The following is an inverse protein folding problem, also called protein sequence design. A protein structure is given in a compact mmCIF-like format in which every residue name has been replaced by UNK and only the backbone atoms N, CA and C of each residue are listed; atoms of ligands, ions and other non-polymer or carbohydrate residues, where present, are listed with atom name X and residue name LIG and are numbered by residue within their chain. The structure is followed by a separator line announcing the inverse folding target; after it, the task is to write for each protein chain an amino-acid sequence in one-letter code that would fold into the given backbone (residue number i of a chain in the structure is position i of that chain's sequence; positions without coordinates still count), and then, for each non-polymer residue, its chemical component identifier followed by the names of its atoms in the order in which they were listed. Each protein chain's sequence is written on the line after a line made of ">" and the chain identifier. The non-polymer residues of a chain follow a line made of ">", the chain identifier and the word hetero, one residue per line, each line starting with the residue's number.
data_IF_004338447685
#
_entry.id   IF_004338447685
#
_cell.length_a   1.000
_cell.length_b   1.000
_cell.length_c   1.000
_cell.angle_alpha   90.00
_cell.angle_beta   90.00
_cell.angle_gamma   90.00
#
_symmetry.space_group_name_H-M   'P 1'
#
loop_
_entity.id
_entity.type
_entity.pdbx_description
1 polymer ?
#
# COMPACT_ATOMS: atom_id res chain seq x y z
N UNK A 1 -1.19 -62.12 1.91
CA UNK A 1 -0.51 -61.96 2.91
C UNK A 1 -0.89 -60.90 3.85
N UNK A 2 -1.19 -60.66 4.90
CA UNK A 2 -1.24 -60.11 6.29
C UNK A 2 -0.45 -59.35 6.55
N UNK A 3 -0.55 -57.84 6.94
CA UNK A 3 0.00 -57.55 7.74
C UNK A 3 -0.53 -56.54 9.39
N UNK A 4 0.21 -56.86 10.03
CA UNK A 4 -0.75 -57.03 11.13
C UNK A 4 -0.43 -55.50 11.94
N UNK A 5 -1.45 -54.98 12.21
CA UNK A 5 -1.50 -53.64 13.37
C UNK A 5 -0.74 -53.94 14.77
N UNK A 6 0.25 -53.38 14.70
CA UNK A 6 0.70 -53.23 16.16
C UNK A 6 0.61 -51.81 16.79
N UNK A 7 -0.66 -52.06 17.75
CA UNK A 7 -1.12 -50.82 18.53
C UNK A 7 -0.15 -49.87 20.00
N UNK A 8 0.49 -49.30 19.89
CA UNK A 8 1.04 -48.95 21.35
C UNK A 8 -0.58 -48.41 21.96
N UNK A 9 0.37 -49.09 23.37
CA UNK A 9 -0.35 -49.12 24.61
C UNK A 9 -1.36 -47.82 25.50
N UNK A 10 -2.37 -47.61 24.76
CA UNK A 10 -2.76 -46.49 26.10
C UNK A 10 -2.60 -46.43 27.36
N UNK A 11 -1.85 -45.13 27.66
CA UNK A 11 -1.42 -45.13 29.37
C UNK A 11 -3.00 -44.61 30.16
N UNK A 12 -3.26 -44.47 30.63
CA UNK A 12 -4.14 -43.97 31.17
C UNK A 12 -3.93 -42.99 32.59
N UNK A 13 -3.57 -41.65 32.13
CA UNK A 13 -3.63 -40.59 33.15
C UNK A 13 -4.34 -39.53 32.42
N UNK A 14 -5.70 -39.13 32.91
CA UNK A 14 -6.19 -37.93 32.26
C UNK A 14 -6.51 -37.24 33.45
N UNK A 15 -5.38 -36.69 33.36
CA UNK A 15 -5.06 -35.01 34.33
C UNK A 15 -6.13 -34.63 33.54
N UNK A 16 -7.36 -33.95 34.30
CA UNK A 16 -7.96 -32.84 34.38
C UNK A 16 -7.10 -31.44 34.02
N UNK A 17 -7.03 -30.66 32.65
CA UNK A 17 -6.56 -29.45 32.19
C UNK A 17 -7.81 -28.71 33.21
N UNK A 18 -7.52 -28.08 34.35
CA UNK A 18 -7.87 -26.61 34.73
C UNK A 18 -7.56 -25.73 33.69
N UNK A 19 -8.46 -25.63 33.11
CA UNK A 19 -8.95 -23.95 32.52
C UNK A 19 -8.87 -23.09 33.49
N UNK A 20 -8.20 -22.44 33.77
CA UNK A 20 -8.07 -20.80 34.21
C UNK A 20 -8.92 -20.22 33.43
N UNK A 21 -9.74 -19.38 33.86
CA UNK A 21 -10.54 -18.50 32.61
C UNK A 21 -9.34 -17.01 32.46
N UNK A 22 -9.10 -16.99 31.44
CA UNK A 22 -8.48 -16.35 30.42
C UNK A 22 -9.19 -14.95 30.15
N UNK A 23 -10.20 -14.50 31.14
CA UNK A 23 -11.32 -13.21 30.48
C UNK A 23 -11.15 -12.86 32.28
N UNK A 24 -10.02 -11.89 32.68
CA UNK A 24 -10.38 -10.88 33.33
C UNK A 24 -9.19 -10.26 34.06
N UNK A 25 -8.34 -9.84 33.68
CA UNK A 25 -6.88 -9.10 33.25
C UNK A 25 -6.96 -7.96 33.06
N UNK A 26 -8.13 -6.85 32.80
CA UNK A 26 -8.57 -5.44 32.46
C UNK A 26 -9.51 -5.30 33.37
N UNK A 27 -8.81 -4.61 34.20
CA UNK A 27 -9.59 -3.65 35.42
C UNK A 27 -9.31 -4.10 36.79
N UNK A 28 -8.61 -3.45 37.69
CA UNK A 28 -8.04 -2.84 38.50
C UNK A 28 -6.35 -2.37 38.97
N UNK A 29 -6.33 -1.18 39.31
CA UNK A 29 -4.75 -0.65 39.41
C UNK A 29 -4.26 -1.04 41.11
N UNK A 30 -5.43 -2.26 41.51
CA UNK A 30 -4.68 -2.72 42.69
C UNK A 30 -3.66 -3.93 42.66
N UNK A 31 -3.88 -4.35 41.23
CA UNK A 31 -2.50 -5.62 40.82
C UNK A 31 -1.36 -4.96 40.89
N UNK A 32 -1.37 -4.07 40.40
CA UNK A 32 0.21 -3.53 39.87
C UNK A 32 0.90 -3.23 41.20
N UNK A 33 0.23 -2.46 41.80
CA UNK A 33 0.82 -2.16 43.40
C UNK A 33 1.50 -3.75 44.01
N UNK A 34 1.25 -4.85 43.89
CA UNK A 34 1.72 -5.92 44.55
C UNK A 34 2.89 -6.35 43.86
N UNK A 35 2.74 -6.24 42.63
CA UNK A 35 4.08 -6.54 42.32
C UNK A 35 5.29 -5.63 42.12
N UNK A 36 5.00 -4.00 42.38
CA UNK A 36 6.22 -3.50 42.95
C UNK A 36 6.83 -4.08 43.81
N UNK A 37 6.52 -4.44 44.93
CA UNK A 37 6.77 -4.56 46.31
C UNK A 37 7.34 -5.75 46.41
N UNK A 38 7.90 -6.91 45.24
CA UNK A 38 8.36 -7.58 45.34
C UNK A 38 9.68 -7.20 44.78
N UNK A 39 10.39 -5.98 43.94
CA UNK A 39 11.24 -5.96 43.34
C UNK A 39 12.22 -5.29 44.35
N UNK A 40 11.28 -4.26 45.59
CA UNK A 40 12.03 -3.43 46.27
C UNK A 40 12.55 -4.18 47.72
N UNK A 41 12.26 -5.66 47.80
CA UNK A 41 12.99 -6.37 49.01
C UNK A 41 14.53 -6.75 49.49
N UNK A 42 14.64 -5.69 50.01
CA UNK A 42 16.45 -5.34 50.48
C UNK A 42 17.13 -6.94 50.99
N UNK A 43 18.09 -7.33 50.06
CA UNK A 43 19.01 -8.63 50.65
C UNK A 43 19.37 -8.10 51.96
N UNK A 44 18.74 -8.93 52.65
CA UNK A 44 19.44 -9.25 54.31
C UNK A 44 20.31 -10.59 54.51
N UNK A 45 21.41 -10.02 54.39
CA UNK A 45 22.79 -11.48 54.69
C UNK A 45 22.42 -11.63 56.35
N UNK A 46 22.01 -12.80 56.77
CA UNK A 46 22.21 -13.11 58.26
C UNK A 46 22.98 -14.25 58.19
N UNK A 47 24.30 -14.53 58.90
CA UNK A 47 24.45 -15.93 59.45
C UNK A 47 23.89 -16.36 60.75
N UNK A 48 23.76 -17.00 60.71
CA UNK A 48 23.51 -18.27 62.26
C UNK A 48 24.01 -18.97 62.43
N UNK A 49 24.99 -19.27 63.12
CA UNK A 49 25.89 -20.69 63.97
C UNK A 49 25.00 -20.76 64.89
N UNK A 50 24.42 -22.01 65.27
CA UNK A 50 24.88 -22.72 66.46
C UNK A 50 23.46 -23.91 66.81
N UNK A 51 24.07 -24.90 67.27
CA UNK A 51 23.75 -25.77 67.69
C UNK A 51 22.25 -26.75 67.66
N UNK A 52 22.25 -27.64 67.62
CA UNK A 52 21.28 -29.10 68.17
C UNK A 52 21.13 -30.30 67.07
N UNK A 53 21.14 -31.22 66.82
CA UNK A 53 20.94 -32.61 66.02
C UNK A 53 19.32 -32.54 65.70
N UNK A 54 19.07 -33.13 64.79
CA UNK A 54 18.52 -34.59 64.36
C UNK A 54 18.59 -34.93 63.36
N UNK A 55 19.30 -35.95 62.52
CA UNK A 55 18.56 -36.64 61.54
C UNK A 55 17.16 -36.73 60.84
N UNK A 56 17.81 -35.67 59.97
CA UNK A 56 16.64 -35.60 58.43
C UNK A 56 18.03 -35.53 57.80
N UNK A 57 17.94 -36.98 56.71
CA UNK A 57 18.48 -37.09 55.46
C UNK A 57 17.54 -36.23 54.14
N UNK A 58 17.35 -35.42 54.58
CA UNK A 58 17.05 -34.41 53.52
C UNK A 58 17.81 -34.54 52.05
N UNK A 59 17.69 -35.67 51.61
CA UNK A 59 18.21 -35.59 49.95
C UNK A 59 18.24 -34.54 49.72
N UNK A 60 19.83 -33.93 49.71
CA UNK A 60 20.07 -33.20 48.90
C UNK A 60 19.76 -33.29 47.26
N UNK A 61 18.67 -33.01 46.79
CA UNK A 61 18.13 -32.70 45.47
C UNK A 61 19.30 -31.77 45.38
N UNK A 62 19.83 -32.49 44.35
CA UNK A 62 20.89 -31.76 43.28
C UNK A 62 20.30 -30.18 42.87
N UNK A 63 20.74 -29.41 42.96
CA UNK A 63 19.90 -28.33 42.48
C UNK A 63 19.98 -28.37 40.95
N UNK A 64 18.68 -28.05 40.30
CA UNK A 64 18.81 -28.45 38.82
C UNK A 64 19.77 -27.71 38.35
N UNK A 65 20.76 -27.84 37.17
CA UNK A 65 21.39 -26.71 37.03
C UNK A 65 20.06 -26.22 36.41
N UNK A 66 20.47 -24.91 36.19
CA UNK A 66 19.43 -23.78 36.02
C UNK A 66 19.19 -24.07 34.18
N UNK A 67 18.85 -24.60 33.98
CA UNK A 67 18.95 -24.32 31.81
C UNK A 67 19.70 -22.84 32.21
N UNK A 68 20.57 -22.85 31.69
CA UNK A 68 20.61 -21.43 30.92
C UNK A 68 19.54 -20.78 30.12
N UNK A 69 18.67 -20.15 30.84
CA UNK A 69 17.48 -18.84 29.75
C UNK A 69 18.77 -18.63 28.33
N UNK A 70 17.92 -19.08 27.54
CA UNK A 70 18.08 -18.84 26.46
C UNK A 70 17.00 -17.64 25.80
N UNK A 71 17.21 -17.10 24.69
CA UNK A 71 16.73 -15.75 24.15
C UNK A 71 15.50 -16.89 23.35
N UNK A 72 15.35 -18.05 22.87
CA UNK A 72 14.33 -18.45 22.48
C UNK A 72 13.08 -19.07 23.75
N UNK A 73 13.44 -19.00 24.80
CA UNK A 73 12.51 -19.17 26.68
C UNK A 73 11.59 -18.13 26.54
N UNK A 74 11.79 -17.14 25.99
CA UNK A 74 11.39 -16.17 26.04
C UNK A 74 9.82 -15.71 25.02
N UNK A 75 8.48 -15.67 25.23
CA UNK A 75 7.66 -15.44 24.48
C UNK A 75 7.76 -14.65 23.35
N UNK A 76 7.65 -15.34 22.58
CA UNK A 76 6.96 -14.29 21.02
C UNK A 76 6.64 -13.09 20.87
N UNK A 77 6.15 -12.41 21.74
CA UNK A 77 5.54 -10.94 21.46
C UNK A 77 6.57 -10.42 22.06
N UNK A 78 7.55 -10.61 23.25
CA UNK A 78 8.80 -9.93 23.64
C UNK A 78 9.74 -10.01 22.43
N UNK A 79 10.34 -11.52 21.85
CA UNK A 79 10.89 -11.76 20.80
C UNK A 79 10.47 -10.37 19.79
N UNK A 80 9.74 -10.66 18.95
CA UNK A 80 9.45 -9.76 18.02
C UNK A 80 9.41 -8.46 18.33
N UNK A 81 9.06 -7.70 19.97
CA UNK A 81 9.22 -6.62 20.27
C UNK A 81 10.95 -5.74 20.64
N UNK A 82 11.64 -7.04 20.79
CA UNK A 82 13.11 -7.04 20.48
C UNK A 82 13.62 -6.99 19.11
N UNK A 83 13.07 -7.73 18.48
CA UNK A 83 13.47 -7.49 16.88
C UNK A 83 12.83 -6.19 16.15
N UNK A 84 11.69 -5.61 16.32
CA UNK A 84 11.37 -3.88 16.12
C UNK A 84 12.04 -3.16 16.96
N UNK A 85 12.82 -3.08 17.87
CA UNK A 85 13.41 -2.57 18.62
C UNK A 85 15.15 -2.33 18.12
N UNK A 86 15.80 -3.92 17.63
CA UNK A 86 16.80 -3.83 16.84
C UNK A 86 16.61 -3.37 15.22
N UNK A 87 15.82 -2.23 15.11
CA UNK A 87 15.35 -2.05 14.00
C UNK A 87 15.41 -2.96 13.15
N UNK A 88 14.58 -3.80 12.98
CA UNK A 88 14.15 -5.00 12.77
C UNK A 88 15.13 -5.63 11.34
N UNK A 89 16.92 -5.60 12.40
CA UNK A 89 17.29 -5.86 11.59
C UNK A 89 16.92 -7.42 11.10
N UNK A 90 17.73 -8.08 9.79
CA UNK A 90 17.15 -9.44 9.16
C UNK A 90 18.05 -10.24 9.32
N UNK A 91 19.48 -9.97 9.95
CA UNK A 91 20.30 -11.44 10.50
C UNK A 91 19.54 -12.02 12.04
N UNK A 92 18.19 -11.46 12.71
CA UNK A 92 17.77 -12.49 13.46
C UNK A 92 16.89 -13.15 12.92
N UNK A 93 16.32 -12.93 12.00
CA UNK A 93 15.60 -14.18 11.26
C UNK A 93 16.03 -15.58 10.86
N UNK A 94 17.55 -14.89 10.37
CA UNK A 94 17.48 -15.96 9.52
C UNK A 94 19.11 -17.08 10.45
N UNK A 95 19.20 -16.65 11.60
CA UNK A 95 20.19 -17.65 12.85
C UNK A 95 19.31 -19.09 12.97
N UNK A 96 17.79 -19.31 12.90
CA UNK A 96 17.27 -20.84 12.99
C UNK A 96 15.76 -20.23 12.67
N UNK A 97 15.13 -21.82 12.29
CA UNK A 97 13.90 -21.71 12.29
C UNK A 97 12.55 -21.34 13.40
N UNK A 98 13.25 -21.62 14.80
CA UNK A 98 12.66 -20.39 15.87
C UNK A 98 12.03 -19.28 15.39
N UNK A 99 12.90 -18.44 15.33
CA UNK A 99 13.45 -17.05 14.95
C UNK A 99 12.34 -16.69 13.35
N UNK A 100 13.06 -17.31 12.49
CA UNK A 100 12.48 -17.17 11.54
C UNK A 100 10.62 -17.29 11.69
N UNK A 101 10.23 -19.12 12.17
CA UNK A 101 8.58 -18.50 12.25
C UNK A 101 8.27 -17.52 13.20
N UNK A 102 8.88 -17.94 14.65
CA UNK A 102 8.40 -16.28 15.52
C UNK A 102 8.33 -14.56 14.78
N UNK A 103 9.14 -14.44 13.53
CA UNK A 103 9.52 -13.02 12.86
C UNK A 103 8.70 -13.15 11.57
N UNK A 104 8.06 -13.91 11.13
CA UNK A 104 7.41 -14.31 9.89
C UNK A 104 6.54 -13.16 10.06
N UNK A 105 6.43 -12.49 8.08
CA UNK A 105 5.79 -11.36 8.07
C UNK A 105 4.44 -11.42 8.32
N UNK A 106 3.86 -10.53 9.14
CA UNK A 106 2.12 -10.58 10.03
C UNK A 106 2.28 -9.54 9.43
N UNK A 107 0.85 -9.17 9.15
CA UNK A 107 -0.07 -7.57 9.64
C UNK A 107 0.57 -7.19 10.67
N UNK A 108 0.58 -7.84 12.03
CA UNK A 108 0.39 -6.91 13.49
C UNK A 108 1.79 -6.88 13.47
N UNK A 109 3.13 -7.98 12.89
CA UNK A 109 4.08 -7.68 12.92
C UNK A 109 4.49 -6.30 12.07
N UNK A 110 4.42 -6.29 11.02
CA UNK A 110 4.36 -5.44 10.01
C UNK A 110 4.51 -4.07 10.19
N UNK A 111 2.66 -4.12 10.97
CA UNK A 111 1.85 -2.94 11.14
C UNK A 111 2.96 -2.21 12.26
N UNK A 112 3.80 -3.52 13.50
CA UNK A 112 4.07 -2.64 14.44
C UNK A 112 5.56 -1.94 13.93
N UNK A 113 6.30 -2.64 12.81
CA UNK A 113 6.87 -2.05 12.20
C UNK A 113 7.33 -0.92 12.01
N UNK A 114 6.20 -0.85 10.94
CA UNK A 114 5.90 0.57 10.20
C UNK A 114 5.52 1.25 11.32
N UNK A 115 4.58 1.40 12.26
CA UNK A 115 4.83 2.64 13.69
C UNK A 115 5.74 2.90 14.36
N UNK A 116 6.67 1.89 14.08
CA UNK A 116 8.22 2.27 15.45
C UNK A 116 8.88 2.97 14.34
N UNK A 117 9.16 2.70 12.92
CA UNK A 117 10.06 3.13 12.17
C UNK A 117 9.35 4.75 11.08
N UNK A 118 8.44 4.44 10.88
CA UNK A 118 7.71 5.76 10.09
C UNK A 118 6.99 6.44 10.56
N UNK A 119 6.91 6.97 12.01
CA UNK A 119 5.67 7.47 12.88
C UNK A 119 7.12 8.79 12.94
N UNK A 120 6.45 9.96 12.21
CA UNK A 120 6.79 11.25 12.69
C UNK A 120 6.99 11.47 14.44
N UNK A 121 7.60 11.71 14.80
CA UNK A 121 7.47 12.35 16.70
C UNK A 121 8.17 13.94 16.12
N UNK A 122 7.03 15.00 15.83
CA UNK A 122 7.69 16.43 15.76
C UNK A 122 8.55 16.47 17.15
N UNK A 123 8.54 15.92 18.51
CA UNK A 123 9.18 16.45 19.47
C UNK A 123 10.38 16.01 19.38
N UNK A 124 11.38 15.11 18.58
CA UNK A 124 12.36 14.54 18.58
C UNK A 124 13.27 15.72 17.40
N UNK A 125 12.52 16.07 16.93
CA UNK A 125 13.16 17.59 16.12
C UNK A 125 12.82 18.65 16.11
N UNK A 126 12.61 19.21 17.63
CA UNK A 126 12.34 20.60 18.25
C UNK A 126 10.97 21.01 17.40
N UNK A 127 10.53 20.16 17.24
CA UNK A 127 8.83 21.25 16.88
C UNK A 127 7.86 21.53 18.15
N UNK A 128 7.63 22.47 18.46
CA UNK A 128 7.13 22.62 20.19
C UNK A 128 5.34 23.12 19.62
N UNK A 129 5.06 23.79 18.47
CA UNK A 129 3.59 24.39 18.21
C UNK A 129 3.49 23.43 17.42
N UNK A 130 3.32 22.12 18.19
CA UNK A 130 1.53 21.18 17.64
C UNK A 130 0.56 21.32 18.19
N UNK A 131 -1.11 22.09 17.34
CA UNK A 131 -1.61 21.64 18.10
C UNK A 131 -2.02 20.42 18.48
N UNK A 132 -2.99 20.41 19.90
CA UNK A 132 -3.09 19.76 20.82
C UNK A 132 -3.36 17.79 20.30
N UNK A 133 -4.14 18.00 18.82
CA UNK A 133 -4.47 16.34 18.25
C UNK A 133 -3.60 16.46 16.95
N UNK A 134 -2.64 15.99 16.44
CA UNK A 134 -2.06 16.18 14.97
C UNK A 134 -2.41 14.72 14.32
N UNK A 135 -2.27 14.03 15.21
CA UNK A 135 -2.87 12.32 15.27
C UNK A 135 -2.23 12.02 14.57
N UNK A 136 -1.97 10.24 13.85
CA UNK A 136 -0.31 10.12 13.36
C UNK A 136 0.50 10.80 12.14
N UNK A 137 1.19 10.75 12.50
CA UNK A 137 2.09 11.49 11.45
C UNK A 137 3.29 10.62 10.67
N UNK A 138 2.85 10.27 9.49
CA UNK A 138 3.75 9.51 8.84
C UNK A 138 4.64 9.63 7.79
N UNK A 139 5.78 9.22 7.97
CA UNK A 139 6.76 9.56 6.48
C UNK A 139 6.45 8.86 5.18
N UNK A 140 6.23 9.25 3.91
CA UNK A 140 5.60 9.01 3.00
C UNK A 140 7.17 7.83 2.37
N UNK A 141 8.13 7.91 2.57
CA UNK A 141 9.28 6.77 1.93
C UNK A 141 9.37 5.54 2.76
N UNK A 142 7.92 5.26 3.57
CA UNK A 142 7.34 4.20 3.75
C UNK A 142 7.09 2.87 2.73
N UNK A 143 6.39 4.37 1.49
CA UNK A 143 5.90 3.36 0.58
C UNK A 143 6.66 3.05 -0.86
N UNK A 144 8.12 2.97 -0.54
CA UNK A 144 9.40 2.85 -1.62
C UNK A 144 9.69 1.40 -0.99
N UNK A 145 9.22 0.89 0.08
CA UNK A 145 9.37 -0.50 0.52
C UNK A 145 8.29 -1.44 0.17
N UNK A 146 8.39 -2.18 -1.06
CA UNK A 146 7.78 -3.48 -1.55
C UNK A 146 6.79 -4.03 -0.34
N UNK A 147 7.08 -4.32 0.64
CA UNK A 147 6.42 -5.02 1.59
C UNK A 147 5.41 -4.21 2.13
N UNK A 148 6.01 -2.73 2.83
CA UNK A 148 4.99 -2.01 3.45
C UNK A 148 3.86 -1.34 2.13
N UNK A 149 4.67 -1.36 0.89
CA UNK A 149 3.40 -0.82 -0.43
C UNK A 149 2.57 -1.89 -0.61
N UNK A 150 2.83 -3.11 -0.51
CA UNK A 150 1.74 -4.13 -0.24
C UNK A 150 0.65 -4.59 0.95
N UNK A 151 1.50 -4.35 2.13
CA UNK A 151 0.54 -4.43 3.42
C UNK A 151 -0.15 -2.88 2.71
N UNK A 152 0.03 -1.85 2.67
CA UNK A 152 -0.62 -0.99 2.10
C UNK A 152 -2.07 -1.66 1.50
N UNK A 153 -1.75 -1.73 0.38
CA UNK A 153 -2.76 -2.61 -0.82
C UNK A 153 -3.83 -3.66 0.16
N UNK A 154 -3.31 -4.66 0.85
CA UNK A 154 -3.82 -5.08 1.13
C UNK A 154 -4.88 -4.93 2.28
N UNK A 155 -4.22 -3.60 3.43
CA UNK A 155 -4.86 -3.71 4.75
C UNK A 155 -5.08 -2.15 4.69
N UNK A 156 -5.58 -1.03 3.74
CA UNK A 156 -5.49 0.39 3.66
C UNK A 156 -6.62 0.91 4.04
N UNK A 157 -7.43 0.42 4.62
CA UNK A 157 -9.03 0.39 5.40
C UNK A 157 -8.50 0.78 7.11
N UNK A 158 -7.59 0.04 7.55
CA UNK A 158 -7.19 -0.17 8.84
C UNK A 158 -6.15 1.06 8.97
N UNK A 159 -5.20 0.84 7.77
CA UNK A 159 -3.55 2.01 8.05
C UNK A 159 -4.16 3.18 7.79
N UNK A 160 -4.72 3.52 6.42
CA UNK A 160 -5.23 5.16 6.63
C UNK A 160 -5.67 5.61 7.55
N UNK A 161 -6.72 4.92 8.04
CA UNK A 161 -7.88 5.43 9.13
C UNK A 161 -7.06 5.77 10.22
N UNK A 162 -6.04 5.29 10.63
CA UNK A 162 -4.75 5.69 11.81
C UNK A 162 -4.09 6.52 11.67
N UNK A 163 -3.90 7.24 10.05
CA UNK A 163 -2.87 8.42 9.80
C UNK A 163 -3.56 9.44 9.44
N UNK A 164 -3.23 10.58 9.98
CA UNK A 164 -4.20 11.55 9.92
C UNK A 164 -3.21 12.23 8.66
N UNK A 165 -1.92 12.95 8.88
CA UNK A 165 -1.15 12.99 7.74
C UNK A 165 -0.08 12.45 7.34
N UNK A 166 0.55 13.14 5.97
CA UNK A 166 1.94 12.21 5.62
C UNK A 166 2.93 13.67 5.91
N UNK A 167 3.85 13.45 6.06
CA UNK A 167 5.16 14.53 6.29
C UNK A 167 5.56 15.13 4.82
N UNK A 168 5.63 15.72 4.20
CA UNK A 168 6.28 16.00 2.94
C UNK A 168 7.54 15.82 2.37
N UNK A 169 7.98 15.25 1.43
CA UNK A 169 8.96 14.77 1.70
C UNK A 169 10.35 15.33 1.42
N UNK A 170 9.98 16.68 0.90
CA UNK A 170 11.03 17.54 1.29
C UNK A 170 11.18 18.34 2.75
N UNK A 171 10.43 18.32 3.71
CA UNK A 171 10.86 18.73 5.06
C UNK A 171 11.28 17.47 5.24
N UNK A 172 10.90 15.88 5.20
CA UNK A 172 12.01 14.54 5.97
C UNK A 172 13.24 14.98 5.25
N UNK A 173 13.53 15.40 3.87
CA UNK A 173 14.74 15.37 3.32
C UNK A 173 15.52 16.75 4.39
N UNK A 174 15.31 17.94 4.20
CA UNK A 174 15.87 18.89 4.93
C UNK A 174 16.22 18.61 6.51
N UNK A 175 15.19 17.83 7.40
CA UNK A 175 15.31 17.05 8.55
C UNK A 175 17.25 16.34 8.40
N UNK A 176 16.70 15.05 7.52
CA UNK A 176 17.71 14.79 7.52
C UNK A 176 19.11 15.18 7.17
N UNK A 177 19.16 16.44 6.49
CA UNK A 177 20.33 17.25 6.18
C UNK A 177 20.70 17.79 7.05
N UNK A 178 19.81 18.30 8.13
CA UNK A 178 20.15 19.23 9.19
C UNK A 178 19.97 20.93 9.10
N UNK A 179 19.14 20.88 8.05
CA UNK A 179 18.70 22.37 7.48
C UNK A 179 17.51 22.57 7.89
N UNK A 180 16.79 21.95 8.90
CA UNK A 180 15.47 22.13 8.84
C UNK A 180 15.15 23.53 9.71
N UNK A 181 14.67 24.30 9.18
CA UNK A 181 14.26 25.38 10.02
C UNK A 181 13.07 25.49 10.80
N UNK A 182 13.60 24.89 11.89
CA UNK A 182 12.33 24.70 13.37
C UNK A 182 11.43 25.97 13.17
N UNK A 183 11.79 27.32 13.08
CA UNK A 183 11.35 28.49 13.64
C UNK A 183 10.60 28.98 12.33
N UNK A 184 10.70 28.18 10.88
CA UNK A 184 9.76 28.27 10.01
C UNK A 184 8.50 26.98 10.27
N UNK A 185 7.37 27.28 11.29
CA UNK A 185 6.38 26.79 11.98
C UNK A 185 6.48 25.32 10.77
N UNK A 186 6.63 24.23 10.97
CA UNK A 186 5.83 22.92 10.48
C UNK A 186 4.32 23.23 10.50
N UNK A 187 4.13 24.26 9.58
CA UNK A 187 2.69 24.84 10.08
C UNK A 187 1.62 23.09 9.77
N UNK A 188 1.35 22.19 10.18
CA UNK A 188 1.29 20.51 10.72
C UNK A 188 -0.93 21.32 11.02
N UNK A 189 -0.66 23.01 11.19
CA UNK A 189 -2.23 23.29 11.27
C UNK A 189 -3.08 23.36 9.77
N UNK A 190 -2.00 24.02 8.80
CA UNK A 190 -1.98 24.51 7.56
C UNK A 190 -2.26 22.91 6.78
N UNK A 191 -1.76 22.06 6.83
CA UNK A 191 -1.93 20.84 6.41
C UNK A 191 -3.72 19.82 6.72
N UNK A 192 -4.47 20.88 6.94
CA UNK A 192 -6.01 20.38 7.14
C UNK A 192 -6.17 19.96 5.71
N UNK A 193 -6.59 18.71 5.39
CA UNK A 193 -6.93 17.69 4.31
C UNK A 193 -7.69 18.66 3.41
N UNK A 194 -7.89 19.58 3.59
CA UNK A 194 -8.95 20.27 2.28
C UNK A 194 -8.10 21.04 1.65
N UNK A 195 -7.19 21.94 2.12
CA UNK A 195 -6.60 23.19 1.21
C UNK A 195 -5.12 23.14 0.65
N UNK A 196 -4.61 22.18 1.86
CA UNK A 196 -2.87 21.90 1.18
C UNK A 196 -2.77 21.35 0.03
N UNK A 197 -1.54 21.74 -0.89
CA UNK A 197 -1.18 21.21 -1.68
C UNK A 197 -0.92 19.53 -1.59
N UNK A 198 -1.73 18.77 -2.21
CA UNK A 198 -1.55 17.29 -1.28
C UNK A 198 -0.13 17.27 -2.30
N UNK A 199 0.57 15.96 -1.63
CA UNK A 199 1.48 15.61 -2.16
C UNK A 199 1.49 14.67 -3.33
N UNK A 200 2.58 14.56 -4.15
CA UNK A 200 2.26 13.66 -5.28
C UNK A 200 2.09 12.42 -4.63
N UNK A 201 1.68 10.85 -5.08
CA UNK A 201 1.53 9.93 -5.63
C UNK A 201 3.08 9.17 -5.32
N UNK A 202 3.22 8.05 -4.56
CA UNK A 202 3.91 7.15 -4.62
C UNK A 202 4.49 7.09 -5.78
N UNK A 203 5.70 7.12 -6.42
CA UNK A 203 6.31 5.92 -7.48
C UNK A 203 5.98 5.01 -7.90
N UNK A 204 5.31 4.03 -6.67
CA UNK A 204 5.26 2.67 -7.23
C UNK A 204 3.48 2.97 -8.10
N UNK A 205 2.47 3.76 -7.98
CA UNK A 205 1.17 4.05 -8.42
C UNK A 205 1.53 4.40 -9.86
N UNK A 206 3.13 4.80 -10.42
CA UNK A 206 3.14 4.92 -11.79
C UNK A 206 3.81 4.30 -12.15
N UNK A 207 4.19 3.31 -11.81
CA UNK A 207 5.03 1.49 -12.33
C UNK A 207 3.90 0.48 -12.17
N UNK A 208 2.99 0.03 -11.42
CA UNK A 208 2.77 -0.59 -11.18
C UNK A 208 1.10 -0.38 -11.62
N UNK A 209 0.85 -0.50 -12.90
CA UNK A 209 -0.68 -0.39 -13.81
C UNK A 209 -1.42 -1.45 -13.24
N UNK A 210 -1.46 -2.39 -12.45
CA UNK A 210 -2.52 -3.09 -12.34
C UNK A 210 -3.12 -3.16 -11.26
N UNK A 211 -2.79 -1.81 -10.23
CA UNK A 211 -3.41 -1.38 -9.25
C UNK A 211 -4.37 -0.53 -9.20
N UNK A 212 -5.21 0.33 -10.47
CA UNK A 212 -6.09 1.34 -10.59
C UNK A 212 -7.25 -0.13 -11.62
N UNK A 213 -6.70 -1.24 -11.66
CA UNK A 213 -8.39 -2.19 -11.45
C UNK A 213 -8.67 -3.08 -10.35
N UNK A 214 -7.28 -3.60 -9.75
CA UNK A 214 -7.73 -4.12 -8.23
C UNK A 214 -7.92 -4.14 -7.39
N UNK A 215 -7.11 -2.01 -7.38
CA UNK A 215 -7.25 -2.19 -5.59
C UNK A 215 -7.68 -0.52 -5.80
N UNK A 216 -8.63 -0.26 -6.62
CA UNK A 216 -9.10 1.11 -6.45
C UNK A 216 -10.03 1.85 -5.27
N UNK A 217 -10.47 1.17 -4.46
CA UNK A 217 -10.70 1.35 -3.10
C UNK A 217 -9.45 2.12 -2.11
N UNK A 218 -8.54 1.17 -2.85
CA UNK A 218 -7.00 1.68 -1.74
C UNK A 218 -6.29 3.18 -2.57
N UNK A 219 -6.74 3.37 -4.20
CA UNK A 219 -6.11 4.20 -4.81
C UNK A 219 -7.32 5.34 -4.74
N UNK A 220 -8.28 5.60 -4.21
CA UNK A 220 -8.94 6.78 -3.75
C UNK A 220 -9.18 6.74 -2.75
N UNK A 221 -9.03 5.75 -1.50
CA UNK A 221 -8.33 6.46 0.34
C UNK A 221 -6.96 6.62 -0.11
N UNK A 222 -6.32 6.96 -0.93
CA UNK A 222 -4.74 7.02 -0.59
C UNK A 222 -5.21 8.92 -1.46
N UNK A 223 -5.71 8.83 -2.74
CA UNK A 223 -6.19 10.27 -2.53
C UNK A 223 -6.50 11.48 -1.93
N UNK A 224 -7.15 10.71 -0.82
CA UNK A 224 -7.70 11.50 0.00
C UNK A 224 -6.47 11.98 0.73
N UNK A 225 -4.97 12.30 0.82
CA UNK A 225 -4.24 12.10 1.24
C UNK A 225 -2.82 12.90 -0.07
N UNK A 226 -2.96 12.22 -1.26
CA UNK A 226 -2.20 12.64 -2.33
C UNK A 226 -3.38 12.96 -3.28
N UNK A 227 -2.37 13.65 -4.17
CA UNK A 227 -2.72 13.90 -5.63
C UNK A 227 -1.92 13.56 -6.54
N UNK A 228 -2.56 13.04 -7.88
CA UNK A 228 -1.44 12.35 -8.75
C UNK A 228 -0.77 13.50 -9.40
N UNK A 229 0.06 14.03 -9.68
CA UNK A 229 1.06 15.28 -10.39
C UNK A 229 0.52 15.51 -11.71
N UNK A 230 1.08 14.48 -12.23
CA UNK A 230 1.40 14.25 -13.82
C UNK A 230 0.42 12.58 -14.06
N UNK A 231 -0.88 12.82 -14.63
CA UNK A 231 -1.64 11.95 -14.73
C UNK A 231 -1.38 11.21 -16.19
N UNK A 232 -1.23 11.84 -17.18
CA UNK A 232 -0.84 11.60 -18.19
C UNK A 232 0.56 10.27 -18.47
N UNK A 233 1.63 10.85 -17.32
CA UNK A 233 2.19 9.85 -17.25
C UNK A 233 1.71 8.14 -16.78
N UNK A 234 0.73 8.42 -16.55
CA UNK A 234 -0.14 7.03 -15.85
C UNK A 234 -0.79 6.25 -17.20
N UNK A 235 -1.75 7.45 -17.58
CA UNK A 235 -3.00 7.04 -18.90
C UNK A 235 -2.18 6.47 -19.20
N UNK A 236 -1.19 6.52 -20.50
CA UNK A 236 -0.80 6.32 -21.74
C UNK A 236 -0.21 5.05 -21.34
N UNK A 237 1.06 5.29 -20.91
CA UNK A 237 1.31 3.68 -20.50
C UNK A 237 0.69 2.93 -19.54
N UNK A 238 -0.84 2.82 -18.63
CA UNK A 238 -1.49 2.14 -18.80
C UNK A 238 -2.51 1.67 -20.26
N UNK A 239 -3.02 2.22 -20.69
CA UNK A 239 -3.33 1.97 -21.88
C UNK A 239 -2.89 1.15 -22.88
N UNK A 240 -1.39 1.25 -23.38
CA UNK A 240 -0.44 0.18 -24.19
C UNK A 240 -0.42 -1.29 -22.67
N UNK A 241 -0.09 -0.68 -21.51
CA UNK A 241 0.15 -1.94 -20.50
C UNK A 241 -1.53 -2.42 -20.64
N UNK A 242 -2.83 -2.24 -20.64
CA UNK A 242 -4.11 -2.77 -20.65
C UNK A 242 -3.99 -3.28 -21.97
N UNK A 243 -4.18 -2.63 -23.52
CA UNK A 243 -4.30 -3.58 -24.51
C UNK A 243 -3.42 -4.66 -24.64
N UNK A 244 -1.85 -4.28 -24.27
CA UNK A 244 -0.67 -5.67 -23.90
C UNK A 244 -1.97 -7.01 -23.69
N UNK A 245 -2.33 -6.62 -21.87
CA UNK A 245 -2.81 -7.54 -20.93
C UNK A 245 -4.04 -8.29 -22.04
N UNK A 246 -4.59 -7.46 -22.62
CA UNK A 246 -6.12 -8.31 -23.28
C UNK A 246 -5.49 -8.90 -24.70
N UNK A 247 -4.39 -8.86 -25.47
CA UNK A 247 -3.78 -9.61 -25.64
C UNK A 247 -2.57 -10.70 -25.92
N UNK A 248 -2.01 -10.78 -24.71
CA UNK A 248 -1.05 -11.94 -24.33
C UNK A 248 -1.85 -12.96 -23.40
N UNK A 249 -2.94 -12.25 -22.32
CA UNK A 249 -3.79 -12.86 -21.55
C UNK A 249 -4.45 -13.98 -22.25
N UNK A 250 -4.93 -14.92 -22.24
CA UNK A 250 -5.54 -15.91 -22.95
C UNK A 250 -7.20 -15.30 -22.90
N UNK A 251 -8.44 -16.03 -23.24
CA UNK A 251 -9.60 -16.01 -22.88
C UNK A 251 -10.20 -15.61 -21.73
N UNK A 252 -9.55 -16.59 -20.72
CA UNK A 252 -10.26 -16.49 -19.38
C UNK A 252 -9.73 -15.17 -18.40
N UNK A 253 -8.47 -14.46 -18.85
CA UNK A 253 -8.07 -13.63 -18.20
C UNK A 253 -8.91 -12.43 -19.12
N UNK A 254 -8.70 -11.99 -20.16
CA UNK A 254 -9.86 -11.34 -20.78
C UNK A 254 -11.52 -10.94 -20.55
N UNK A 255 -11.48 -11.87 -20.42
CA UNK A 255 -13.00 -12.17 -20.05
C UNK A 255 -13.35 -11.14 -18.57
N UNK A 256 -12.38 -10.54 -17.94
CA UNK A 256 -12.01 -9.51 -16.67
C UNK A 256 -12.01 -8.04 -17.39
N UNK A 257 -11.73 -8.18 -18.19
CA UNK A 257 -10.66 -6.70 -18.73
C UNK A 257 -11.73 -6.71 -19.80
N UNK A 258 -12.79 -5.78 -19.04
CA UNK A 258 -13.86 -5.06 -20.03
C UNK A 258 -13.68 -3.28 -20.83
N UNK A 259 -14.09 -3.13 -21.41
CA UNK A 259 -14.30 -1.39 -22.01
C UNK A 259 -14.31 -0.85 -20.76
N UNK A 260 -15.81 -1.53 -20.29
CA UNK A 260 -16.07 -0.63 -18.78
C UNK A 260 -15.24 0.29 -17.46
N UNK A 261 -14.12 -1.60 -17.87
CA UNK A 261 -13.55 -1.05 -16.76
C UNK A 261 -11.77 -0.32 -16.93
N UNK A 262 -11.65 -0.69 -18.31
CA UNK A 262 -10.87 0.37 -19.09
C UNK A 262 -10.81 1.99 -19.05
N UNK A 263 -12.46 2.13 -18.91
CA UNK A 263 -13.06 4.00 -18.89
C UNK A 263 -12.43 4.18 -17.28
N UNK A 264 -13.34 2.95 -16.56
CA UNK A 264 -13.33 3.71 -14.92
C UNK A 264 -12.22 3.43 -14.05
N UNK A 265 -11.25 3.07 -14.50
CA UNK A 265 -9.74 2.97 -14.48
C UNK A 265 -9.28 4.85 -14.40
N UNK A 266 -9.77 4.89 -15.95
CA UNK A 266 -8.79 6.40 -16.47
C UNK A 266 -9.40 7.16 -15.49
N UNK A 267 -11.03 7.01 -15.35
CA UNK A 267 -11.55 7.64 -14.81
C UNK A 267 -11.17 7.87 -13.20
N UNK A 268 -10.66 7.05 -12.41
CA UNK A 268 -10.30 6.42 -11.44
C UNK A 268 -9.04 7.63 -11.46
N UNK A 269 -8.14 7.70 -12.46
CA UNK A 269 -6.46 8.37 -12.63
C UNK A 269 -6.95 9.61 -12.41
N UNK A 270 -7.95 10.52 -13.18
CA UNK A 270 -8.57 11.61 -13.23
C UNK A 270 -8.93 12.09 -12.38
N UNK A 271 -9.81 11.74 -10.93
CA UNK A 271 -10.27 12.03 -9.82
C UNK A 271 -8.90 11.89 -9.16
N UNK A 272 -8.40 11.00 -8.85
CA UNK A 272 -6.86 11.23 -7.87
C UNK A 272 -6.09 12.31 -8.26
N UNK A 273 -5.98 12.52 -9.32
CA UNK A 273 -5.12 13.62 -10.25
C UNK A 273 -6.18 15.29 -9.29
N UNK A 274 -7.08 14.94 -9.43
CA UNK A 274 -7.70 16.44 -9.12
C UNK A 274 -8.77 17.08 -9.86
N UNK A 275 -8.83 16.36 -11.15
CA UNK A 275 -9.63 17.13 -12.31
C UNK A 275 -10.82 17.00 -11.79
N UNK A 276 -11.30 18.16 -11.81
CA UNK A 276 -13.02 18.39 -11.44
C UNK A 276 -14.04 18.30 -12.58
N UNK A 277 -13.30 18.04 -13.80
CA UNK A 277 -14.30 18.27 -15.09
C UNK A 277 -14.36 16.51 -15.89
N UNK A 278 -13.18 15.87 -14.89
CA UNK A 278 -13.22 14.31 -15.60
C UNK A 278 -12.61 14.45 -17.09
N UNK A 279 -12.34 15.66 -17.63
CA UNK A 279 -11.88 15.51 -19.06
C UNK A 279 -10.28 15.51 -18.88
N UNK A 280 -9.59 15.50 -20.37
CA UNK A 280 -8.39 15.47 -20.48
C UNK A 280 -8.01 16.71 -20.61
N UNK A 281 -6.86 17.29 -20.24
CA UNK A 281 -5.85 18.20 -21.18
C UNK A 281 -5.15 18.10 -21.74
N UNK A 282 -4.93 17.01 -22.23
CA UNK A 282 -3.58 16.62 -22.88
C UNK A 282 -4.26 15.76 -23.85
N UNK A 283 -3.49 15.87 -25.63
CA UNK A 283 -3.70 15.10 -26.20
C UNK A 283 -3.34 13.96 -26.32
N UNK A 284 -2.38 13.64 -25.76
CA UNK A 284 -1.64 12.15 -25.77
C UNK A 284 -2.28 11.04 -25.66
N UNK A 285 -3.13 10.96 -24.70
CA UNK A 285 -4.36 9.61 -24.43
C UNK A 285 -5.18 9.19 -25.81
N UNK A 286 -5.53 10.32 -26.15
CA UNK A 286 -6.51 9.99 -27.53
C UNK A 286 -5.08 9.87 -28.93
N UNK A 287 -4.21 10.13 -29.01
CA UNK A 287 -3.12 9.91 -29.70
C UNK A 287 -2.56 8.53 -29.75
N UNK A 288 -1.87 8.41 -28.37
CA UNK A 288 -1.92 7.03 -28.00
C UNK A 288 -2.77 5.75 -28.48
N UNK A 289 -4.45 6.14 -27.69
CA UNK A 289 -5.08 5.46 -28.21
C UNK A 289 -5.29 4.55 -30.16
N UNK A 290 -5.20 6.09 -30.46
CA UNK A 290 -5.59 5.60 -31.96
C UNK A 290 -4.27 5.17 -33.00
N UNK A 291 -3.17 5.32 -31.93
CA UNK A 291 -1.92 4.47 -32.45
C UNK A 291 -1.84 2.87 -32.07
N UNK A 292 -2.33 2.48 -30.85
CA UNK A 292 -3.10 1.02 -30.48
C UNK A 292 -4.14 0.36 -31.36
N UNK A 293 -4.98 1.09 -31.85
CA UNK A 293 -6.16 0.46 -32.38
C UNK A 293 -6.13 0.06 -33.84
N UNK A 294 -5.16 1.34 -34.63
CA UNK A 294 -5.09 1.15 -36.26
C UNK A 294 -3.80 1.43 -36.54
N UNK A 295 -3.07 1.05 -35.93
CA UNK A 295 -1.34 0.67 -36.25
C UNK A 295 -1.10 -0.53 -35.21
N UNK A 296 -0.93 -0.54 -33.90
CA UNK A 296 -0.41 -1.72 -33.47
C UNK A 296 -1.03 -2.75 -33.11
N UNK A 297 -2.47 -2.82 -33.20
CA UNK A 297 -3.33 -4.10 -32.65
C UNK A 297 -4.10 -4.27 -33.89
N UNK A 298 -4.39 -3.64 -35.03
CA UNK A 298 -5.42 -3.63 -36.55
C UNK A 298 -5.48 -4.95 -36.78
N UNK A 299 -4.47 -5.95 -36.90
CA UNK A 299 -4.40 -7.27 -37.03
C UNK A 299 -5.12 -8.37 -36.59
N UNK A 300 -5.27 -7.69 -35.08
CA UNK A 300 -5.67 -8.75 -33.77
C UNK A 300 -6.74 -8.46 -33.34
N UNK A 301 -7.24 -6.83 -33.68
CA UNK A 301 -8.84 -7.01 -32.87
C UNK A 301 -10.03 -7.70 -33.33
N UNK A 302 -9.55 -8.31 -34.11
CA UNK A 302 -10.40 -10.05 -34.47
C UNK A 302 -10.42 -10.94 -34.01
N UNK A 303 -9.36 -11.12 -32.66
CA UNK A 303 -9.35 -12.20 -32.13
C UNK A 303 -9.96 -11.95 -30.93
N UNK A 304 -10.54 -13.15 -30.15
CA UNK A 304 -11.85 -13.36 -29.30
C UNK A 304 -11.30 -12.75 -27.99
N UNK A 305 -10.12 -12.55 -27.90
CA UNK A 305 -9.43 -11.86 -26.49
C UNK A 305 -10.45 -10.39 -26.62
N UNK A 306 -9.84 -10.08 -27.48
CA UNK A 306 -10.27 -8.44 -28.56
C UNK A 306 -12.14 -8.45 -28.68
N UNK A 307 -12.55 -9.30 -29.40
CA UNK A 307 -14.13 -9.36 -29.04
C UNK A 307 -14.89 -9.30 -27.79
N UNK A 308 -13.77 -10.02 -27.09
CA UNK A 308 -14.84 -9.87 -25.38
C UNK A 308 -14.50 -8.65 -24.83
N UNK A 309 -13.24 -7.92 -24.74
CA UNK A 309 -12.75 -6.77 -24.36
C UNK A 309 -13.74 -5.83 -25.20
N UNK A 310 -14.21 -5.38 -26.62
CA UNK A 310 -14.61 -4.41 -26.81
C UNK A 310 -16.42 -5.24 -26.96
N UNK A 311 -16.46 -5.98 -26.41
CA UNK A 311 -17.90 -6.12 -25.92
C UNK A 311 -19.06 -6.30 -27.11
N UNK A 312 -18.80 -6.48 -28.21
CA UNK A 312 -19.46 -6.64 -29.63
C UNK A 312 -19.41 -5.10 -30.31
N UNK A 313 -18.34 -4.15 -29.56
CA UNK A 313 -18.84 -2.85 -30.12
C UNK A 313 -17.87 -2.43 -31.70
N UNK A 314 -18.09 -1.84 -31.99
CA UNK A 314 -16.99 -1.73 -33.41
C UNK A 314 -15.77 -0.70 -33.06
N UNK A 315 -14.61 -0.98 -33.25
CA UNK A 315 -13.59 0.44 -33.12
C UNK A 315 -13.87 1.08 -33.68
N UNK A 316 -14.47 2.07 -33.98
CA UNK A 316 -14.70 3.15 -34.52
C UNK A 316 -16.03 3.87 -33.39
N UNK A 317 -17.09 3.13 -33.23
CA UNK A 317 -18.07 3.40 -31.47
C UNK A 317 -17.01 3.10 -30.58
N UNK A 318 -15.93 2.62 -29.91
CA UNK A 318 -14.84 2.64 -28.82
C UNK A 318 -14.67 4.08 -29.12
N UNK A 319 -14.03 4.44 -30.40
CA UNK A 319 -13.57 5.74 -30.43
C UNK A 319 -14.20 6.82 -29.85
N UNK A 320 -15.61 7.07 -30.64
CA UNK A 320 -16.63 7.79 -30.17
C UNK A 320 -16.68 8.19 -28.94
N UNK A 321 -17.44 6.72 -27.71
CA UNK A 321 -17.53 6.70 -26.99
C UNK A 321 -16.28 7.52 -25.81
N UNK A 322 -15.22 7.54 -26.44
CA UNK A 322 -13.70 7.71 -25.97
C UNK A 322 -13.39 9.59 -25.87
N UNK A 323 -13.79 9.57 -27.44
CA UNK A 323 -13.61 11.05 -27.40
C UNK A 323 -14.81 11.98 -26.84
N UNK A 324 -16.18 11.46 -26.86
CA UNK A 324 -17.39 12.13 -26.06
C UNK A 324 -16.99 12.33 -24.86
N UNK A 325 -16.27 11.37 -23.92
CA UNK A 325 -16.67 11.39 -22.72
C UNK A 325 -15.35 11.85 -22.12
N UNK A 326 -14.29 12.18 -22.87
CA UNK A 326 -12.86 13.09 -22.87
C UNK A 326 -12.67 14.33 -22.82
N UNK A 327 -12.83 14.77 -24.25
CA UNK A 327 -12.89 15.69 -25.02
C UNK A 327 -13.79 15.95 -26.13
N UNK A 328 -14.86 16.03 -25.96
CA UNK A 328 -16.39 16.69 -26.28
C UNK A 328 -16.93 17.59 -25.31
N UNK A 329 -16.86 19.07 -25.85
CA UNK A 329 -17.97 19.58 -24.89
C UNK A 329 -18.42 20.07 -25.33
N UNK A 330 -20.38 20.45 -24.80
CA UNK A 330 -21.53 20.73 -25.95
C UNK A 330 -21.63 22.10 -25.56
N UNK A 331 -20.76 22.83 -24.99
CA UNK A 331 -20.87 23.75 -24.91
C UNK A 331 -19.87 24.82 -25.82
N UNK A 332 -18.68 24.23 -26.18
CA UNK A 332 -17.81 24.69 -26.63
C UNK A 332 -17.90 24.21 -28.25
N UNK A 333 -18.22 25.37 -29.05
CA UNK A 333 -18.59 24.46 -30.96
C UNK A 333 -17.02 24.19 -31.91
N UNK A 334 -15.96 24.41 -30.74
CA UNK A 334 -14.55 23.88 -31.33
C UNK A 334 -13.47 23.66 -30.02
N UNK A 335 -13.13 22.17 -30.11
CA UNK A 335 -12.05 21.31 -29.26
C UNK A 335 -10.50 21.93 -30.03
N UNK A 336 -9.80 22.58 -29.11
CA UNK A 336 -8.78 23.05 -29.22
C UNK A 336 -7.44 21.58 -29.71
N UNK A 337 -8.09 20.79 -28.39
CA UNK A 337 -7.21 19.62 -28.11
C UNK A 337 -7.33 18.57 -29.47
N UNK A 338 -8.47 18.65 -30.08
CA UNK A 338 -8.76 17.89 -30.98
C UNK A 338 -8.74 18.52 -32.31
N UNK A 339 -7.91 19.53 -32.44
CA UNK A 339 -7.55 20.33 -33.73
C UNK A 339 -5.93 20.74 -33.43
N UNK A 340 -5.38 19.79 -32.23
CA UNK A 340 -3.96 19.22 -32.37
C UNK A 340 -3.22 18.87 -33.49
N UNK A 341 -2.30 19.66 -33.63
CA UNK A 341 -1.46 19.10 -35.66
C UNK A 341 -1.27 17.83 -35.15
N UNK A 342 -0.78 17.27 -33.92
CA UNK A 342 -0.19 15.87 -33.94
C UNK A 342 -1.62 14.77 -34.27
N UNK A 343 -2.72 15.14 -33.71
CA UNK A 343 -4.08 14.45 -34.27
C UNK A 343 -4.14 14.33 -35.96
N UNK A 344 -4.16 15.43 -36.04
CA UNK A 344 -4.32 15.78 -37.57
C UNK A 344 -3.34 14.65 -38.43
N UNK A 345 -2.62 15.30 -38.10
CA UNK A 345 -1.16 14.09 -38.81
C UNK A 345 -1.40 12.56 -38.73
N UNK A 346 -1.89 11.86 -37.24
CA UNK A 346 -1.97 10.83 -36.73
C UNK A 346 -3.16 10.61 -37.30
N UNK A 347 -4.71 10.89 -37.57
CA UNK A 347 -5.93 10.62 -38.98
C UNK A 347 -5.51 10.98 -40.08
N UNK A 348 -4.85 11.79 -40.98
CA UNK A 348 -4.16 11.69 -42.19
C UNK A 348 -3.77 10.43 -42.24
N UNK A 349 -2.45 9.74 -41.63
CA UNK A 349 -2.02 8.26 -41.67
C UNK A 349 -2.72 6.74 -41.57
N UNK A 350 -3.85 7.46 -40.69
CA UNK A 350 -4.83 5.98 -40.37
C UNK A 350 -5.94 6.63 -41.77
N UNK A 351 -6.14 7.66 -42.16
CA UNK A 351 -7.06 7.32 -43.67
C UNK A 351 -8.42 6.50 -43.59
N UNK A 352 -8.80 6.41 -42.34
CA UNK A 352 -10.31 6.06 -42.34
C UNK A 352 -11.11 7.83 -42.19
N UNK A 353 -11.78 7.66 -43.45
CA UNK A 353 -12.86 8.53 -43.22
C UNK A 353 -13.70 8.94 -42.15
N UNK A 354 -14.69 7.74 -41.32
CA UNK A 354 -15.47 7.78 -40.71
C UNK A 354 -14.83 7.96 -39.12
N UNK A 355 -13.25 7.62 -39.29
CA UNK A 355 -12.91 8.36 -38.02
C UNK A 355 -12.45 10.23 -37.95
N UNK A 356 -12.14 10.53 -38.87
CA UNK A 356 -12.11 12.07 -39.50
C UNK A 356 -13.56 12.52 -39.06
N UNK A 357 -14.63 12.34 -39.64
CA UNK A 357 -15.90 12.68 -39.47
C UNK A 357 -16.13 12.86 -37.89
N UNK A 358 -15.98 11.87 -37.38
CA UNK A 358 -16.12 11.76 -36.00
C UNK A 358 -15.37 12.93 -35.30
N UNK A 359 -14.43 13.31 -35.59
CA UNK A 359 -13.34 14.08 -35.11
C UNK A 359 -13.84 15.39 -35.11
N UNK A 360 -14.35 15.74 -36.46
CA UNK A 360 -14.79 16.89 -37.20
C UNK A 360 -16.59 17.57 -36.24
N UNK A 361 -17.09 16.20 -36.32
CA UNK A 361 -18.26 16.39 -35.62
C UNK A 361 -18.27 16.11 -34.09
N UNK A 362 -17.24 16.47 -33.30
CA UNK A 362 -16.80 16.56 -31.85
C UNK A 362 -16.11 18.13 -31.96
N UNK A 363 -16.18 18.49 -32.92
CA UNK A 363 -15.49 20.05 -32.73
C UNK A 363 -13.93 20.07 -33.38
N UNK A 364 -13.18 18.96 -33.58
CA UNK A 364 -12.11 19.06 -34.13
C UNK A 364 -11.92 19.94 -35.99
N UNK A 365 -10.82 20.73 -35.56
CA UNK A 365 -10.64 21.24 -37.04
C UNK A 365 -9.45 21.27 -37.51
N UNK A 366 -9.08 20.74 -38.83
CA UNK A 366 -7.16 20.74 -39.15
C UNK A 366 -7.07 21.95 -39.13
N UNK A 367 -5.83 22.42 -38.59
CA UNK A 367 -5.25 23.07 -38.56
C UNK A 367 -4.39 23.68 -40.52
N UNK A 368 -4.90 24.10 -40.99
CA UNK A 368 -4.68 24.29 -42.61
C UNK A 368 -3.05 25.07 -42.34
N UNK A 369 -2.65 26.23 -41.28
CA UNK A 369 -1.81 26.94 -41.06
C UNK A 369 -0.19 26.01 -41.18
N UNK A 370 -0.07 24.60 -41.09
CA UNK A 370 0.91 23.61 -41.04
C UNK A 370 0.84 22.76 -42.22
N UNK A 371 -0.14 22.97 -43.10
CA UNK A 371 0.26 22.23 -44.11
C UNK A 371 0.88 22.56 -45.22
N UNK A 372 1.94 23.81 -45.20
CA UNK A 372 2.29 24.51 -46.02
C UNK A 372 3.94 24.26 -45.88
N UNK A 373 4.00 23.84 -44.66
CA UNK A 373 5.62 24.14 -43.73
C UNK A 373 6.63 22.91 -43.88
#
# INVERSE_FOLDING_TARGET
>A
MGYIVTGYSSRHDKRKKHVLPLHQYAASSMNLQRHVDLFEAPVFYKRALSGGNKLAKIHAKKLRHHRKLSLQDLPIEIIQHIFIFTKGEPSMVTLNWFFYSCLRPSFLLLSKIMWERYLFDPLEFGVENIKANPGNIVIPTLFEHKTFFKLLLDHHHILLQSISHFLPRKHYQDMQDGDFDASKELDLCSMSTGNAEKEDFPMNFYYDMQIFLTHKECVKSVGNHFALKNPYNVISPFMEWFFQSVEIRGAGIASKLTFDLFLESIDLILYVSGSTTQKFTSIEPLSTLVFLLYFTYDNVLQTPNFEVFFQNRSRLRFMEEFIIKYYYDPSSAESELLSDTTVWDLLRRVSDLRLIDLVVECGGRPQYGVMFS
#
